data_IF_599741013093
#
_entry.id   IF_599741013093
#
_cell.length_a   1.000
_cell.length_b   1.000
_cell.length_c   1.000
_cell.angle_alpha   90.00
_cell.angle_beta   90.00
_cell.angle_gamma   90.00
#
_symmetry.space_group_name_H-M   'P 1'
#
loop_
_entity.id
_entity.type
_entity.pdbx_description
1 polymer ?
#
# COMPACT_ATOMS: atom_id res chain seq x y z
N UNK A 1 -29.83 72.71 2.75
CA UNK A 1 -29.61 71.70 1.67
C UNK A 1 -28.20 71.42 1.13
N UNK A 2 -27.24 72.11 2.15
CA UNK A 2 -25.67 71.75 1.59
C UNK A 2 -24.83 70.52 2.44
N UNK A 3 -25.75 70.31 3.93
CA UNK A 3 -25.66 69.26 4.38
C UNK A 3 -25.88 67.21 3.81
N UNK A 4 -26.86 67.59 3.27
CA UNK A 4 -27.40 66.14 2.74
C UNK A 4 -26.79 65.42 1.72
N UNK A 5 -25.78 66.14 0.85
CA UNK A 5 -25.07 65.66 -0.19
C UNK A 5 -23.80 65.45 0.29
N UNK A 6 -23.15 66.03 1.28
CA UNK A 6 -21.92 65.08 2.03
C UNK A 6 -21.50 64.18 2.32
N UNK A 7 -22.94 63.40 3.31
CA UNK A 7 -23.27 63.01 3.77
C UNK A 7 -23.26 61.35 3.20
N UNK A 8 -23.93 61.68 1.82
CA UNK A 8 -24.07 60.68 0.63
C UNK A 8 -22.81 60.28 0.36
N UNK A 9 -22.37 60.79 0.07
CA UNK A 9 -20.69 60.42 -0.20
C UNK A 9 -19.69 60.50 0.26
N UNK A 10 -19.65 60.38 1.67
CA UNK A 10 -19.31 59.53 2.97
C UNK A 10 -19.36 57.77 3.28
N UNK A 11 -21.12 58.14 2.40
CA UNK A 11 -21.53 56.96 3.30
C UNK A 11 -21.35 55.70 1.47
N UNK A 12 -20.73 56.37 0.57
CA UNK A 12 -20.58 55.70 -0.37
C UNK A 12 -19.14 55.23 -0.82
N UNK A 13 -18.08 55.88 0.12
CA UNK A 13 -16.87 55.46 0.14
C UNK A 13 -16.53 54.68 0.80
N UNK A 14 -17.45 53.91 2.05
CA UNK A 14 -16.89 52.77 2.94
C UNK A 14 -17.29 51.46 2.65
N UNK A 15 -18.36 51.22 1.33
CA UNK A 15 -19.02 50.10 0.78
C UNK A 15 -18.31 49.37 -0.51
N UNK A 16 -16.90 50.50 -0.26
CA UNK A 16 -16.28 49.88 -1.51
C UNK A 16 -15.15 49.00 -1.47
N UNK A 17 -14.62 48.99 -0.08
CA UNK A 17 -13.76 48.83 0.29
C UNK A 17 -13.66 47.05 1.25
N UNK A 18 -14.44 46.12 0.90
CA UNK A 18 -14.47 44.75 2.13
C UNK A 18 -14.88 43.84 0.79
N UNK A 19 -13.73 43.44 -0.40
CA UNK A 19 -13.95 42.33 -1.10
C UNK A 19 -12.68 42.16 -1.47
N UNK A 20 -11.49 42.13 -0.87
CA UNK A 20 -10.02 41.06 -0.85
C UNK A 20 -11.07 40.05 -0.54
N UNK A 21 -10.94 39.10 -1.01
CA UNK A 21 -10.97 37.50 -1.00
C UNK A 21 -9.88 37.26 -0.32
N UNK A 22 -9.86 36.64 0.85
CA UNK A 22 -8.38 35.79 1.04
C UNK A 22 -8.49 34.37 0.87
N UNK A 23 -7.48 34.60 -0.46
CA UNK A 23 -7.56 33.54 -1.58
C UNK A 23 -7.54 31.96 -0.31
N UNK A 24 -8.55 31.55 -0.12
CA UNK A 24 -8.18 30.66 0.63
C UNK A 24 -7.98 29.32 -0.14
N UNK A 25 -7.61 29.23 -1.12
CA UNK A 25 -6.85 28.16 -1.89
C UNK A 25 -5.21 28.28 -1.78
N UNK A 26 -4.88 28.63 -0.56
CA UNK A 26 -3.45 28.72 0.05
C UNK A 26 -3.03 27.13 0.43
N UNK A 27 -2.57 26.24 -0.65
CA UNK A 27 -1.67 24.84 -0.10
C UNK A 27 -0.77 25.84 1.00
N UNK A 28 -0.58 24.82 2.54
CA UNK A 28 0.55 24.84 2.90
C UNK A 28 1.77 25.00 2.81
N UNK A 29 2.45 25.90 3.15
CA UNK A 29 3.99 26.11 2.65
C UNK A 29 4.67 24.60 2.29
N UNK A 30 4.62 23.97 3.00
CA UNK A 30 5.11 22.38 2.94
C UNK A 30 4.29 21.43 2.10
N UNK A 31 3.15 21.57 1.26
CA UNK A 31 2.64 20.49 0.46
C UNK A 31 2.69 21.52 -0.69
N UNK A 32 2.52 20.01 -1.38
CA UNK A 32 2.59 20.07 -3.19
C UNK A 32 1.18 19.47 -3.85
N UNK A 33 0.49 20.45 -4.49
CA UNK A 33 -0.47 19.66 -5.55
C UNK A 33 -0.13 18.46 -5.88
N UNK A 34 -1.26 17.89 -6.25
CA UNK A 34 -1.11 16.60 -7.01
C UNK A 34 -0.57 17.48 -8.66
N UNK A 35 -0.94 17.80 -9.03
CA UNK A 35 -0.36 18.50 -10.57
C UNK A 35 0.89 19.00 -10.05
N UNK A 36 1.30 19.60 -9.18
CA UNK A 36 2.79 19.87 -8.57
C UNK A 36 4.12 18.84 -8.83
N UNK A 37 3.32 17.40 -8.29
CA UNK A 37 4.03 16.75 -8.26
C UNK A 37 3.59 15.79 -9.54
N UNK A 38 2.88 15.65 -9.95
CA UNK A 38 2.72 15.16 -11.56
C UNK A 38 3.49 15.94 -12.82
N UNK A 39 3.70 17.49 -12.66
CA UNK A 39 4.92 18.40 -13.17
C UNK A 39 6.30 17.92 -13.06
N UNK A 40 6.63 17.37 -11.53
CA UNK A 40 8.24 17.76 -11.34
C UNK A 40 8.59 15.67 -10.92
N UNK A 41 7.81 14.80 -11.62
CA UNK A 41 7.98 13.48 -11.38
C UNK A 41 9.63 13.21 -10.98
N UNK A 42 10.52 13.23 -11.86
CA UNK A 42 11.79 12.95 -11.89
C UNK A 42 12.86 13.38 -10.59
N UNK A 43 11.79 14.99 -10.02
CA UNK A 43 12.50 14.97 -8.55
C UNK A 43 12.01 14.33 -7.61
N UNK A 44 10.63 14.08 -7.73
CA UNK A 44 9.61 13.96 -6.75
C UNK A 44 9.50 12.36 -6.25
N UNK A 45 9.79 11.54 -7.27
CA UNK A 45 9.25 10.14 -7.22
C UNK A 45 10.35 9.49 -6.19
N UNK A 46 11.55 10.14 -5.79
CA UNK A 46 12.70 9.27 -5.49
C UNK A 46 12.08 9.52 -3.80
N UNK A 47 11.66 10.82 -3.16
CA UNK A 47 11.08 11.22 -2.47
C UNK A 47 9.94 10.17 -1.63
N UNK A 48 8.63 10.29 -2.46
CA UNK A 48 7.56 9.65 -2.69
C UNK A 48 8.15 8.15 -2.19
N UNK A 49 9.05 7.42 -3.21
CA UNK A 49 9.28 5.66 -2.78
C UNK A 49 9.87 5.50 -1.72
N UNK A 50 11.05 6.65 -1.64
CA UNK A 50 11.62 6.70 -0.19
C UNK A 50 10.70 6.77 1.19
N UNK A 51 8.96 7.74 0.90
CA UNK A 51 8.33 7.90 2.17
C UNK A 51 7.39 6.27 2.22
N UNK A 52 7.24 5.43 0.98
CA UNK A 52 6.36 4.09 0.54
C UNK A 52 7.40 3.25 1.36
N UNK A 53 8.67 3.21 1.06
CA UNK A 53 9.66 2.03 1.79
C UNK A 53 9.60 2.23 3.65
N UNK A 54 9.96 3.50 3.91
CA UNK A 54 9.95 4.14 5.37
C UNK A 54 8.52 3.27 6.10
N UNK A 55 7.11 2.89 5.67
CA UNK A 55 6.41 2.10 6.36
C UNK A 55 6.49 0.73 6.59
N UNK A 56 7.67 0.29 5.26
CA UNK A 56 8.09 -1.14 5.63
C UNK A 56 8.48 -1.65 6.77
N UNK A 57 9.62 -0.37 7.84
CA UNK A 57 10.52 -0.60 8.34
C UNK A 57 9.78 -0.51 9.69
N UNK A 58 8.44 -0.35 10.05
CA UNK A 58 7.49 -0.33 11.11
C UNK A 58 6.72 -2.02 10.79
N UNK A 59 6.26 -2.17 9.36
CA UNK A 59 5.90 -3.59 9.07
C UNK A 59 6.18 -4.80 9.28
N UNK A 60 7.68 -4.90 8.67
CA UNK A 60 8.61 -5.53 8.89
C UNK A 60 8.45 -6.39 10.39
N UNK A 61 8.75 -5.82 11.22
CA UNK A 61 9.06 -6.44 12.80
C UNK A 61 7.55 -7.31 13.27
N UNK A 62 6.03 -7.14 13.02
CA UNK A 62 5.18 -8.33 12.90
C UNK A 62 5.42 -8.94 11.96
N UNK A 63 6.18 -8.47 10.75
CA UNK A 63 5.84 -9.25 9.59
C UNK A 63 6.65 -10.92 9.78
N UNK A 64 7.69 -10.53 10.39
CA UNK A 64 8.84 -11.83 10.99
C UNK A 64 8.06 -12.93 11.24
N UNK A 65 7.58 -11.87 12.23
CA UNK A 65 7.21 -12.26 13.90
C UNK A 65 6.29 -13.39 14.55
N UNK A 66 4.93 -12.83 13.29
CA UNK A 66 3.70 -13.20 13.65
C UNK A 66 3.54 -14.75 13.11
N UNK A 67 4.01 -15.14 11.97
CA UNK A 67 4.51 -16.52 11.56
C UNK A 67 5.41 -17.52 12.66
N UNK A 68 6.06 -17.10 13.36
CA UNK A 68 7.48 -17.92 14.18
C UNK A 68 6.65 -17.72 15.45
N UNK A 69 5.84 -16.94 16.32
CA UNK A 69 4.86 -17.18 17.26
C UNK A 69 4.32 -18.24 17.21
N UNK A 70 3.64 -17.74 16.15
CA UNK A 70 2.01 -18.73 16.36
C UNK A 70 2.60 -19.95 15.47
N UNK A 71 3.72 -20.70 15.75
CA UNK A 71 4.29 -21.84 14.83
C UNK A 71 5.05 -22.63 15.80
N UNK A 72 5.58 -23.69 15.90
CA UNK A 72 6.37 -24.42 17.20
C UNK A 72 7.74 -24.37 17.09
N UNK A 73 8.62 -23.02 16.44
CA UNK A 73 9.81 -22.69 16.05
C UNK A 73 10.06 -21.64 17.30
N UNK A 74 9.42 -20.89 17.80
CA UNK A 74 9.76 -19.88 18.78
C UNK A 74 9.09 -19.62 19.68
N UNK A 75 9.33 -19.24 20.83
CA UNK A 75 8.44 -18.85 22.33
C UNK A 75 9.36 -18.38 22.89
N UNK A 76 8.03 -17.26 23.40
CA UNK A 76 9.11 -16.23 24.54
C UNK A 76 8.75 -17.18 26.19
N UNK A 77 9.76 -17.30 26.46
CA UNK A 77 9.98 -17.77 28.14
C UNK A 77 9.44 -17.07 29.43
N UNK A 78 8.53 -17.55 29.82
CA UNK A 78 7.87 -17.31 30.90
C UNK A 78 6.91 -16.37 30.52
N UNK A 79 5.59 -15.62 31.37
CA UNK A 79 4.75 -14.71 30.94
C UNK A 79 5.42 -13.63 30.73
N UNK A 80 4.71 -12.75 29.64
CA UNK A 80 5.14 -11.44 29.01
C UNK A 80 4.24 -10.71 29.00
N UNK A 81 4.48 -9.20 28.90
CA UNK A 81 3.25 -8.23 28.45
C UNK A 81 3.38 -8.02 27.15
N UNK A 82 4.19 -8.49 26.11
CA UNK A 82 4.36 -8.44 24.90
C UNK A 82 3.19 -8.97 23.81
N UNK A 83 2.60 -8.08 23.44
CA UNK A 83 1.21 -8.64 22.31
C UNK A 83 1.85 -9.86 21.92
N UNK A 84 3.33 -10.29 21.54
CA UNK A 84 3.32 -11.46 20.66
C UNK A 84 3.32 -12.47 21.67
N UNK A 85 2.77 -12.34 23.04
CA UNK A 85 2.93 -13.48 23.76
C UNK A 85 1.23 -14.22 23.88
N UNK A 86 0.60 -13.38 22.85
CA UNK A 86 -1.05 -13.44 23.23
C UNK A 86 -1.28 -14.89 21.83
N UNK A 87 0.04 -15.00 20.71
CA UNK A 87 0.10 -15.79 19.50
C UNK A 87 0.48 -17.07 20.06
N UNK A 88 1.94 -16.90 20.89
CA UNK A 88 2.00 -18.43 21.32
C UNK A 88 1.17 -18.84 22.50
N UNK A 89 0.07 -18.27 23.33
CA UNK A 89 -0.90 -18.94 24.28
C UNK A 89 -2.31 -19.21 23.40
N UNK A 90 -2.25 -18.83 21.71
CA UNK A 90 -3.55 -18.73 21.26
C UNK A 90 -4.18 -17.94 21.76
N UNK A 91 -4.41 -16.68 22.79
CA UNK A 91 -5.22 -15.97 23.27
C UNK A 91 -5.52 -14.74 22.66
N UNK A 92 -5.31 -14.61 21.07
CA UNK A 92 -5.23 -13.32 21.05
C UNK A 92 -6.46 -12.44 20.71
N UNK A 93 -6.30 -11.20 20.99
CA UNK A 93 -7.19 -10.30 21.15
C UNK A 93 -7.61 -9.34 20.11
N UNK A 94 -8.84 -8.98 19.75
CA UNK A 94 -9.25 -7.83 18.43
C UNK A 94 -7.99 -6.66 18.77
N UNK A 95 -7.75 -6.37 19.86
CA UNK A 95 -7.06 -4.95 20.01
C UNK A 95 -5.20 -5.05 20.15
N UNK A 96 -5.44 -6.51 19.73
CA UNK A 96 -3.77 -6.77 19.96
C UNK A 96 -2.91 -5.52 18.64
N UNK A 97 -2.25 -4.87 19.26
CA UNK A 97 -1.66 -3.69 18.55
C UNK A 97 -0.46 -4.07 17.41
N UNK A 98 0.12 -5.22 18.23
CA UNK A 98 1.52 -5.65 17.06
C UNK A 98 0.23 -6.51 15.51
N UNK A 99 -0.90 -6.79 15.50
CA UNK A 99 -1.84 -7.13 14.57
C UNK A 99 -2.34 -5.67 13.73
N UNK A 100 -2.85 -4.53 14.43
CA UNK A 100 -3.03 -3.33 14.01
C UNK A 100 -1.77 -2.68 13.40
N UNK A 101 -0.72 -2.66 14.05
CA UNK A 101 0.51 -2.10 13.33
C UNK A 101 0.74 -2.68 11.84
N UNK A 102 0.24 -4.24 11.54
CA UNK A 102 0.39 -4.94 10.52
C UNK A 102 0.08 -4.42 9.44
N UNK A 103 -1.70 -4.36 9.96
CA UNK A 103 -2.49 -3.69 9.05
C UNK A 103 -2.46 -2.16 8.56
N UNK A 104 -2.14 -1.15 9.32
CA UNK A 104 -2.22 -0.08 9.47
C UNK A 104 -0.92 0.14 8.39
N UNK A 105 0.03 -0.19 8.75
CA UNK A 105 1.20 -0.02 7.84
C UNK A 105 1.17 -0.46 6.84
N UNK A 106 0.78 -1.73 6.47
CA UNK A 106 0.54 -2.50 5.43
C UNK A 106 -0.39 -1.36 4.19
N UNK A 107 -1.41 -0.77 5.05
CA UNK A 107 -2.14 -0.52 3.71
C UNK A 107 -1.76 1.42 3.22
N UNK A 108 -0.98 1.50 4.82
CA UNK A 108 -0.25 2.56 4.67
C UNK A 108 0.46 2.97 3.42
N UNK A 109 1.09 2.04 3.29
CA UNK A 109 2.40 1.44 1.93
C UNK A 109 1.39 1.02 0.37
N UNK A 110 0.50 0.51 0.60
CA UNK A 110 -0.72 0.34 -0.33
C UNK A 110 -1.34 1.69 -1.12
N UNK A 111 -1.32 2.23 0.07
CA UNK A 111 -2.22 3.73 -0.40
C UNK A 111 -1.10 4.63 -0.92
N UNK A 112 0.50 4.37 -0.48
CA UNK A 112 0.99 5.27 -0.89
C UNK A 112 1.45 4.91 -2.57
N UNK A 113 1.71 3.80 -2.49
CA UNK A 113 2.28 3.06 -3.86
C UNK A 113 0.92 3.32 -5.03
N UNK A 114 -0.06 3.03 -4.32
CA UNK A 114 -0.91 3.60 -5.11
C UNK A 114 -1.11 5.34 -5.43
N UNK A 115 -0.91 5.84 -5.11
CA UNK A 115 -0.96 7.27 -4.76
C UNK A 115 -0.15 7.80 -6.36
N UNK A 116 1.25 6.58 -6.01
CA UNK A 116 2.18 7.39 -6.86
C UNK A 116 1.67 6.74 -8.50
N UNK A 117 1.26 5.56 -8.36
CA UNK A 117 1.16 4.65 -9.66
C UNK A 117 -0.19 5.85 -10.67
N UNK A 118 -1.25 5.91 -9.27
CA UNK A 118 -2.05 6.99 -9.91
C UNK A 118 -1.81 8.79 -10.64
N UNK A 119 -0.59 8.71 -9.83
CA UNK A 119 -0.09 10.27 -10.23
C UNK A 119 0.86 10.04 -11.51
N UNK A 120 1.49 9.00 -11.84
CA UNK A 120 2.09 8.96 -12.81
C UNK A 120 2.12 9.33 -14.39
N UNK A 121 2.61 10.07 -14.89
CA UNK A 121 2.12 10.49 -16.59
C UNK A 121 2.69 9.06 -17.09
N UNK A 122 1.79 8.86 -18.18
CA UNK A 122 2.43 8.01 -19.24
C UNK A 122 3.80 8.57 -19.80
N UNK A 123 5.33 7.53 -19.85
CA UNK A 123 6.67 8.05 -20.38
C UNK A 123 7.24 6.36 -20.77
N UNK A 124 8.18 6.92 -21.76
CA UNK A 124 8.73 5.83 -22.08
C UNK A 124 10.41 5.92 -21.22
N UNK A 125 10.79 6.81 -20.28
CA UNK A 125 11.69 6.61 -19.16
C UNK A 125 12.12 5.22 -18.50
N UNK A 126 12.83 4.44 -18.75
CA UNK A 126 13.44 3.54 -18.18
C UNK A 126 13.34 3.75 -16.63
N UNK A 127 13.51 4.91 -16.10
CA UNK A 127 14.01 4.98 -14.78
C UNK A 127 12.53 5.20 -13.95
N UNK A 128 11.91 5.95 -15.04
CA UNK A 128 10.52 5.95 -13.76
C UNK A 128 9.58 4.57 -14.11
N UNK A 129 9.76 4.26 -15.21
CA UNK A 129 9.33 2.72 -15.24
C UNK A 129 9.34 1.90 -14.34
N UNK A 130 10.62 1.93 -14.10
CA UNK A 130 11.63 1.02 -12.70
C UNK A 130 11.05 1.54 -11.33
N UNK A 131 10.79 2.97 -11.36
CA UNK A 131 10.66 3.33 -9.58
C UNK A 131 9.21 3.06 -9.63
N UNK A 132 8.07 2.81 -11.12
CA UNK A 132 6.65 2.55 -10.71
C UNK A 132 6.39 1.36 -10.14
N UNK A 133 7.20 0.30 -11.18
CA UNK A 133 7.70 -1.18 -11.19
C UNK A 133 7.68 -1.44 -9.50
N UNK A 134 8.45 -0.97 -8.71
CA UNK A 134 8.94 -0.51 -7.23
C UNK A 134 7.74 -0.66 -6.48
N UNK A 135 6.81 0.22 -6.39
CA UNK A 135 5.21 0.69 -6.17
C UNK A 135 4.68 -0.72 -6.51
N UNK A 136 4.31 -1.29 -7.78
CA UNK A 136 4.03 -2.37 -7.82
C UNK A 136 4.39 -3.57 -6.80
N UNK A 137 5.65 -3.97 -7.03
CA UNK A 137 6.34 -4.68 -6.13
C UNK A 137 5.62 -4.89 -4.98
N UNK A 138 5.52 -3.32 -4.10
CA UNK A 138 5.55 -3.05 -2.51
C UNK A 138 4.07 -3.55 -2.76
N UNK A 139 2.96 -2.92 -3.63
CA UNK A 139 1.63 -2.91 -3.23
C UNK A 139 1.12 -4.35 -3.16
N UNK A 140 1.97 -5.01 -4.66
CA UNK A 140 1.47 -6.71 -4.45
C UNK A 140 1.65 -7.31 -3.35
N UNK A 141 3.44 -7.13 -3.05
CA UNK A 141 3.82 -8.00 -1.48
C UNK A 141 2.54 -7.52 -0.73
N UNK A 142 2.15 -6.48 -0.30
CA UNK A 142 1.04 -6.22 1.02
C UNK A 142 -0.13 -6.85 1.17
N UNK A 143 -0.55 -7.16 -0.53
CA UNK A 143 -1.54 -7.49 -0.41
C UNK A 143 -1.35 -9.17 -0.22
N UNK A 144 -0.56 -9.88 -0.59
CA UNK A 144 0.16 -10.73 -0.31
C UNK A 144 -0.03 -11.42 1.08
N UNK A 145 0.81 -10.69 1.65
CA UNK A 145 1.26 -10.83 3.32
C UNK A 145 0.05 -10.24 4.07
N UNK A 146 -1.17 -9.60 3.94
CA UNK A 146 -2.50 -8.99 4.45
C UNK A 146 -3.20 -9.97 4.49
N UNK A 147 -3.56 -10.72 3.20
CA UNK A 147 -4.43 -11.68 2.84
C UNK A 147 -4.18 -13.10 3.75
N UNK A 148 -2.31 -13.18 3.92
CA UNK A 148 -1.88 -14.58 4.32
C UNK A 148 -1.91 -14.35 6.28
N UNK A 149 -2.55 -13.06 6.86
CA UNK A 149 -2.65 -12.52 8.09
C UNK A 149 -4.19 -12.82 8.81
N UNK A 150 -4.92 -12.07 7.22
CA UNK A 150 -6.41 -11.77 7.62
C UNK A 150 -7.39 -12.98 7.15
N UNK A 151 -6.77 -13.43 6.02
CA UNK A 151 -7.32 -14.32 5.34
C UNK A 151 -7.93 -15.75 5.57
N UNK A 152 -8.33 -16.66 4.92
CA UNK A 152 -7.97 -18.30 4.65
C UNK A 152 -6.75 -18.47 4.18
N UNK A 153 -6.26 -19.98 4.44
CA UNK A 153 -5.56 -20.19 3.48
C UNK A 153 -5.91 -20.31 2.02
N UNK A 154 -5.54 -19.94 0.96
CA UNK A 154 -6.26 -20.23 -0.29
C UNK A 154 -7.02 -21.47 -0.46
N UNK A 155 -5.84 -22.74 -0.33
CA UNK A 155 -6.87 -23.87 -0.40
C UNK A 155 -8.06 -24.24 0.18
N UNK A 156 -8.29 -23.78 1.11
CA UNK A 156 -9.92 -23.22 1.58
C UNK A 156 -10.69 -22.41 1.30
N UNK A 157 -11.57 -22.71 -0.12
CA UNK A 157 -12.25 -21.89 -0.73
C UNK A 157 -12.05 -20.53 -1.41
N UNK A 158 -11.34 -20.25 -1.87
CA UNK A 158 -10.48 -18.72 -1.96
C UNK A 158 -11.58 -17.97 -2.58
N UNK A 159 -12.39 -18.79 -3.05
CA UNK A 159 -13.53 -17.59 -4.14
C UNK A 159 -15.29 -17.45 -3.15
N UNK A 160 -15.06 -17.88 -1.91
CA UNK A 160 -16.13 -17.32 -0.76
C UNK A 160 -15.55 -17.28 0.62
N UNK A 161 -14.17 -17.39 0.92
CA UNK A 161 -13.74 -16.80 1.93
C UNK A 161 -12.91 -15.44 1.65
N UNK A 162 -13.42 -14.23 2.66
CA UNK A 162 -12.81 -13.33 2.95
C UNK A 162 -11.36 -12.97 2.90
N UNK A 163 -10.74 -12.46 1.62
CA UNK A 163 -9.53 -11.52 1.60
C UNK A 163 -8.82 -10.38 2.53
N UNK A 164 -8.90 -9.19 2.28
CA UNK A 164 -8.52 -8.28 2.46
C UNK A 164 -9.20 -6.89 1.48
N UNK A 165 -9.75 -5.95 2.00
CA UNK A 165 -10.42 -4.76 0.74
C UNK A 165 -8.75 -4.50 -0.16
N UNK A 166 -9.32 -4.34 -1.38
CA UNK A 166 -8.82 -4.10 -2.65
C UNK A 166 -8.83 -2.38 -2.56
N UNK A 167 -8.31 -1.42 -2.56
CA UNK A 167 -8.00 -0.21 -2.57
C UNK A 167 -7.13 0.78 -4.03
N UNK A 168 -7.82 1.18 -4.33
CA UNK A 168 -6.50 2.23 -5.34
C UNK A 168 -6.25 3.52 -5.02
N UNK A 169 -5.67 3.58 -3.60
CA UNK A 169 -5.19 4.98 -2.68
C UNK A 169 -5.97 5.54 -1.91
N UNK A 170 -5.48 6.64 -1.69
CA UNK A 170 -6.08 7.39 -0.46
C UNK A 170 -7.38 7.94 -0.77
N UNK A 171 -8.32 7.50 0.22
CA UNK A 171 -9.87 7.77 -0.29
C UNK A 171 -10.32 9.35 -0.56
N UNK A 172 -10.85 9.60 -1.78
CA UNK A 172 -11.62 11.02 -2.00
C UNK A 172 -12.13 11.77 -0.89
N UNK A 173 -12.44 12.81 -0.46
CA UNK A 173 -13.39 13.08 0.62
C UNK A 173 -14.81 13.08 0.50
N UNK A 174 -15.26 12.97 -0.79
CA UNK A 174 -16.55 12.41 -1.26
C UNK A 174 -17.24 10.88 -0.73
N UNK A 175 -15.79 9.82 -1.17
CA UNK A 175 -15.99 8.38 -0.35
C UNK A 175 -16.17 8.46 0.92
N UNK A 176 -14.78 9.04 2.03
CA UNK A 176 -15.12 9.54 3.25
C UNK A 176 -16.56 9.91 4.16
N UNK A 177 -16.73 10.59 3.48
CA UNK A 177 -18.30 11.41 3.68
C UNK A 177 -19.41 10.76 3.35
N UNK A 178 -19.35 9.75 2.26
CA UNK A 178 -20.31 8.93 2.49
C UNK A 178 -20.46 7.47 2.54
N UNK A 179 -19.50 7.44 3.29
CA UNK A 179 -19.16 6.06 4.04
C UNK A 179 -18.72 5.19 3.03
N UNK A 180 -18.27 5.59 1.60
CA UNK A 180 -18.15 4.24 0.32
C UNK A 180 -16.74 3.86 0.43
N UNK A 181 -16.58 3.25 1.87
CA UNK A 181 -15.17 2.51 2.32
C UNK A 181 -15.73 0.97 1.22
N UNK A 182 -14.29 0.25 0.50
CA UNK A 182 -14.42 -1.11 -0.21
C UNK A 182 -14.41 -1.91 1.10
N UNK A 183 -15.23 -2.75 0.78
CA UNK A 183 -15.25 -4.23 1.19
C UNK A 183 -14.22 -5.07 1.46
N UNK A 184 -14.60 -6.17 2.27
CA UNK A 184 -13.36 -7.09 1.80
C UNK A 184 -13.51 -7.64 0.51
N UNK A 185 -12.92 -8.01 -0.16
CA UNK A 185 -12.00 -8.99 -1.36
C UNK A 185 -12.48 -10.33 -1.24
N UNK A 186 -12.40 -11.15 -2.09
CA UNK A 186 -12.02 -12.78 -1.82
C UNK A 186 -10.79 -13.07 -1.26
N UNK A 187 -10.38 -14.02 -1.20
CA UNK A 187 -9.11 -14.43 -0.87
C UNK A 187 -8.30 -14.84 -2.58
N UNK A 188 -9.02 -15.01 -3.05
CA UNK A 188 -9.10 -15.15 -4.66
C UNK A 188 -8.67 -13.89 -5.39
N UNK A 189 -9.28 -12.79 -4.74
CA UNK A 189 -9.18 -11.63 -5.95
C UNK A 189 -7.96 -11.31 -5.25
N UNK A 190 -7.85 -11.34 -4.11
CA UNK A 190 -6.70 -10.61 -3.42
C UNK A 190 -5.69 -11.20 -3.80
N UNK A 191 -5.27 -12.65 -3.82
CA UNK A 191 -4.17 -12.77 -4.60
C UNK A 191 -4.00 -13.00 -6.07
N UNK A 192 -5.22 -12.62 -6.40
CA UNK A 192 -5.30 -12.50 -7.95
C UNK A 192 -4.69 -11.11 -8.24
N UNK A 193 -4.81 -9.92 -7.37
CA UNK A 193 -4.42 -8.26 -7.44
C UNK A 193 -2.95 -8.59 -7.33
N UNK A 194 -2.28 -9.39 -5.54
CA UNK A 194 -1.11 -9.22 -5.75
C UNK A 194 -0.02 -9.90 -7.01
N UNK A 195 -0.73 -10.82 -7.54
CA UNK A 195 0.07 -11.55 -8.64
C UNK A 195 0.01 -10.37 -9.78
N UNK A 196 -0.98 -9.62 -9.91
CA UNK A 196 -1.10 -8.70 -11.39
C UNK A 196 0.06 -7.80 -10.94
N UNK A 197 -0.26 -7.16 -9.69
CA UNK A 197 0.75 -5.72 -9.49
C UNK A 197 2.24 -7.07 -9.52
N UNK A 198 2.98 -8.01 -9.10
CA UNK A 198 4.32 -8.52 -8.84
C UNK A 198 4.60 -8.95 -10.67
N UNK A 199 3.72 -9.16 -11.56
CA UNK A 199 3.93 -9.22 -13.04
C UNK A 199 4.25 -8.07 -13.38
N UNK A 200 3.31 -6.83 -13.36
CA UNK A 200 3.63 -5.56 -13.43
C UNK A 200 4.88 -5.21 -13.11
N UNK A 201 5.06 -5.21 -11.98
CA UNK A 201 6.74 -4.86 -11.08
C UNK A 201 7.98 -5.63 -12.00
N UNK A 202 7.77 -7.11 -12.17
CA UNK A 202 8.55 -7.62 -13.32
C UNK A 202 8.96 -7.65 -14.58
N UNK A 203 7.58 -6.95 -14.89
CA UNK A 203 8.31 -6.18 -16.14
C UNK A 203 8.35 -4.92 -16.35
N UNK A 204 8.06 -3.64 -15.63
CA UNK A 204 8.43 -2.54 -15.61
C UNK A 204 9.92 -1.92 -15.49
N UNK A 205 10.67 -3.12 -13.99
CA UNK A 205 11.45 -3.27 -13.44
C UNK A 205 12.50 -3.36 -14.51
N UNK A 206 13.21 -2.78 -15.38
CA UNK A 206 14.59 -2.77 -16.15
C UNK A 206 15.82 -2.35 -16.05
N UNK A 207 15.95 -1.18 -15.05
CA UNK A 207 16.88 -0.27 -14.83
C UNK A 207 17.90 -1.72 -13.33
N UNK A 208 19.25 -1.68 -13.39
CA UNK A 208 20.20 -2.51 -12.98
C UNK A 208 20.11 -2.20 -11.13
N UNK A 209 20.10 -3.38 -10.86
CA UNK A 209 19.97 -3.50 -9.37
C UNK A 209 20.70 -2.40 -8.60
N UNK A 210 19.80 -1.44 -7.52
CA UNK A 210 20.55 -0.34 -6.30
C UNK A 210 20.65 -1.14 -5.38
N UNK A 211 20.05 -1.63 -4.54
CA UNK A 211 20.88 -2.68 -3.37
C UNK A 211 19.16 -3.22 -2.89
N UNK A 212 20.04 -4.53 -1.88
CA UNK A 212 19.04 -5.34 -1.08
C UNK A 212 17.96 -4.64 -0.79
N UNK A 213 18.10 -3.86 -0.37
CA UNK A 213 17.02 -2.52 0.10
C UNK A 213 15.43 -1.81 -0.71
N UNK A 214 15.70 -2.39 -2.30
CA UNK A 214 14.58 -1.71 -3.48
C UNK A 214 14.63 -2.85 -3.75
N UNK A 215 12.99 -2.91 -4.30
CA UNK A 215 12.49 -3.87 -5.19
C UNK A 215 13.18 -4.37 -6.86
N UNK A 216 13.49 -5.16 -6.66
CA UNK A 216 14.08 -5.38 -8.18
C UNK A 216 13.49 -6.52 -9.16
N UNK A 217 13.67 -6.73 -10.35
CA UNK A 217 12.74 -7.85 -10.99
C UNK A 217 12.79 -9.29 -10.22
N UNK A 218 14.18 -9.80 -9.77
CA UNK A 218 14.55 -10.84 -9.36
C UNK A 218 13.42 -11.16 -7.92
N UNK A 219 13.62 -9.62 -7.06
CA UNK A 219 12.77 -9.95 -6.06
C UNK A 219 11.43 -10.13 -6.52
N UNK A 220 10.84 -9.47 -7.60
CA UNK A 220 9.47 -9.61 -8.05
C UNK A 220 8.91 -11.08 -8.78
N UNK A 221 10.14 -11.51 -8.87
CA UNK A 221 10.42 -13.34 -9.62
C UNK A 221 10.05 -14.30 -8.24
N UNK A 222 10.99 -13.75 -7.57
CA UNK A 222 10.82 -14.40 -5.72
C UNK A 222 9.51 -14.52 -5.16
N UNK A 223 8.83 -13.49 -5.26
CA UNK A 223 7.90 -13.04 -4.66
C UNK A 223 6.39 -13.68 -5.52
N UNK A 224 6.61 -13.86 -6.70
CA UNK A 224 5.89 -14.35 -8.02
C UNK A 224 5.56 -15.79 -7.40
N UNK A 225 6.85 -16.72 -7.58
CA UNK A 225 7.18 -17.96 -6.66
C UNK A 225 6.51 -18.36 -5.66
N UNK A 226 6.70 -17.40 -4.65
CA UNK A 226 5.92 -17.35 -3.14
C UNK A 226 4.61 -17.35 -2.94
N UNK A 227 3.96 -16.25 -3.81
CA UNK A 227 2.56 -16.49 -3.93
C UNK A 227 2.02 -17.56 -4.86
N UNK A 228 2.71 -18.58 -5.73
CA UNK A 228 2.19 -19.32 -6.41
C UNK A 228 1.97 -20.73 -5.51
N UNK A 229 3.79 -20.92 -4.49
CA UNK A 229 3.67 -21.77 -3.71
C UNK A 229 2.71 -21.86 -2.67
N UNK A 230 2.25 -21.19 -2.14
CA UNK A 230 0.81 -20.88 -1.39
C UNK A 230 -0.20 -21.23 -2.30
N UNK A 231 -1.01 -20.39 -2.77
CA UNK A 231 -2.06 -21.45 -4.17
C UNK A 231 -2.02 -22.67 -4.41
N UNK A 232 -0.43 -23.81 -4.05
CA UNK A 232 -0.39 -24.81 -4.85
C UNK A 232 -1.00 -26.03 -4.01
N UNK A 233 -1.52 -25.76 -2.79
CA UNK A 233 -2.29 -27.13 -2.05
C UNK A 233 -1.95 -27.20 -0.94
N UNK A 234 -2.40 -28.75 -0.78
CA UNK A 234 -1.76 -29.33 -0.28
C UNK A 234 -0.94 -30.75 -0.28
N UNK A 235 -0.41 -31.27 0.49
CA UNK A 235 0.14 -32.80 -0.17
C UNK A 235 -1.02 -33.65 -0.70
N UNK A 236 -2.07 -33.65 0.31
CA UNK A 236 -3.39 -34.38 -0.27
C UNK A 236 -4.03 -34.03 -1.35
N UNK A 237 -3.76 -32.70 -1.74
CA UNK A 237 -4.80 -32.23 -2.37
C UNK A 237 -4.14 -30.86 -3.38
N UNK A 238 -3.03 -31.66 -3.70
CA UNK A 238 -2.16 -30.57 -5.22
C UNK A 238 -2.49 -30.24 -5.87
N UNK A 239 -2.56 -28.70 -6.02
CA UNK A 239 -2.64 -28.06 -7.00
C UNK A 239 -1.14 -27.88 -7.73
N UNK A 240 -1.19 -28.81 -9.02
CA UNK A 240 0.11 -28.51 -9.96
C UNK A 240 0.18 -27.56 -10.83
N UNK A 241 -0.78 -27.04 -11.16
CA UNK A 241 0.17 -25.76 -11.72
C UNK A 241 0.29 -24.57 -11.11
N UNK A 242 -0.30 -24.46 -10.38
CA UNK A 242 0.19 -23.51 -8.93
C UNK A 242 1.84 -23.88 -8.66
N UNK A 243 1.64 -25.07 -8.92
CA UNK A 243 3.31 -25.99 -8.19
C UNK A 243 4.39 -25.70 -9.45
N UNK A 244 3.63 -25.88 -11.12
CA UNK A 244 4.36 -25.75 -11.93
C UNK A 244 4.97 -23.82 -12.07
N UNK A 245 3.91 -23.33 -11.53
CA UNK A 245 4.32 -21.57 -11.98
C UNK A 245 4.83 -21.20 -10.85
N UNK A 246 5.04 -21.68 -9.39
CA UNK A 246 5.88 -21.87 -8.43
C UNK A 246 7.19 -22.17 -8.68
N UNK A 247 7.86 -23.20 -9.32
CA UNK A 247 8.81 -23.33 -9.54
C UNK A 247 9.46 -22.82 -10.92
N UNK A 248 8.80 -22.22 -11.53
CA UNK A 248 9.18 -21.71 -13.37
C UNK A 248 9.78 -20.28 -12.68
N UNK A 249 9.12 -19.61 -12.01
CA UNK A 249 9.50 -17.90 -10.98
C UNK A 249 10.58 -18.79 -10.28
N UNK A 250 10.75 -20.13 -9.46
CA UNK A 250 12.02 -20.02 -8.50
C UNK A 250 13.28 -20.23 -9.77
N UNK A 251 12.76 -21.11 -10.73
CA UNK A 251 14.35 -21.49 -11.76
C UNK A 251 14.78 -20.17 -12.55
N UNK A 252 13.72 -19.09 -12.33
CA UNK A 252 14.29 -17.85 -13.40
C UNK A 252 15.21 -17.38 -12.29
N UNK A 253 15.65 -17.32 -11.21
CA UNK A 253 16.46 -17.11 -10.20
C UNK A 253 17.69 -17.56 -10.06
N UNK A 254 17.54 -18.76 -9.81
CA UNK A 254 18.42 -19.79 -9.33
C UNK A 254 19.33 -20.10 -10.46
N UNK A 255 19.01 -20.00 -11.79
CA UNK A 255 20.06 -19.78 -13.17
C UNK A 255 20.07 -19.08 -14.02
#
# INVERSE_FOLDING_TARGET
MKNITSTILLSLSITGGVFTSCDIDRFPNNYMSTDQVADNQEVLFDNMLNGMYAQLKTWSDPMHRLGEYAGDNMMIRGASTDAFYEFITYSRTPDNYRLQNFWDYGYKAIAQASNIINMAKETDDPEIKSKLGECYYVRGMMYFYLCRAFGRPYYQAPDKNLGVPIVNGTPSEEEISNLSLPDRSTVKDTYQQAINDLRTAESLITTSFKSADYASKEAAQAMLSRVYLYMSGTYENPNTEYADSARYYADLIIN
#
